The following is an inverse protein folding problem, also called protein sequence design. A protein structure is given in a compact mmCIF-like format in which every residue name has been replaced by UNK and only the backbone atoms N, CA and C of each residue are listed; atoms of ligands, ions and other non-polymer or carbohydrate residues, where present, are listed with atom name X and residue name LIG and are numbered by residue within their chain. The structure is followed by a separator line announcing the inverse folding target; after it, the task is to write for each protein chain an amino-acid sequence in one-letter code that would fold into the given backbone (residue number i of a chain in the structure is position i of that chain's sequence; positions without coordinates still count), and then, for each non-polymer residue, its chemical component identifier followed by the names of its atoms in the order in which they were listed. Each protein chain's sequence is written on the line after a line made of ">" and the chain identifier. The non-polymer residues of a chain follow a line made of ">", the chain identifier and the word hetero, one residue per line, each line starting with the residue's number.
data_IF_429276133415
#
_entry.id   IF_429276133415
#
_cell.length_a   1.000
_cell.length_b   1.000
_cell.length_c   1.000
_cell.angle_alpha   90.00
_cell.angle_beta   90.00
_cell.angle_gamma   90.00
#
_symmetry.space_group_name_H-M   'P 1'
#
loop_
_entity.id
_entity.type
_entity.pdbx_description
1 polymer ?
#
# COMPACT_ATOMS: atom_id res chain seq x y z
N UNK A 1 -19.46 -50.73 -1.24
CA UNK A 1 -19.11 -49.47 -0.44
C UNK A 1 -17.93 -48.73 -1.70
N UNK A 2 -18.95 -47.75 -2.09
CA UNK A 2 -18.63 -47.01 -2.90
C UNK A 2 -18.05 -46.07 -2.08
N UNK A 3 -16.15 -45.34 -2.05
CA UNK A 3 -15.80 -44.22 -1.21
C UNK A 3 -15.69 -43.18 -2.78
N UNK A 4 -16.70 -42.15 -2.33
CA UNK A 4 -17.10 -40.87 -3.08
C UNK A 4 -15.48 -40.23 -2.94
N UNK A 5 -14.54 -40.28 -3.80
CA UNK A 5 -13.72 -39.17 -3.46
C UNK A 5 -14.02 -37.48 -3.58
N UNK A 6 -14.64 -36.62 -2.37
CA UNK A 6 -15.10 -35.75 -2.88
C UNK A 6 -13.89 -34.99 -3.37
N UNK A 7 -13.20 -34.37 -4.78
CA UNK A 7 -12.79 -33.52 -4.89
C UNK A 7 -13.20 -32.37 -4.47
N UNK A 8 -12.64 -31.15 -3.42
CA UNK A 8 -12.67 -30.23 -3.34
C UNK A 8 -11.99 -29.00 -4.30
N UNK A 9 -12.39 -28.78 -5.01
CA UNK A 9 -11.62 -27.65 -6.03
C UNK A 9 -11.58 -26.71 -5.02
N UNK A 10 -10.72 -26.27 -4.92
CA UNK A 10 -9.95 -25.25 -4.17
C UNK A 10 -10.58 -23.98 -4.80
N UNK A 11 -11.84 -23.66 -4.65
CA UNK A 11 -11.89 -21.77 -5.54
C UNK A 11 -11.42 -21.23 -4.43
N UNK A 12 -10.19 -20.43 -5.14
CA UNK A 12 -9.51 -19.07 -4.23
C UNK A 12 -10.68 -18.26 -3.72
N UNK A 13 -11.00 -17.94 -2.24
CA UNK A 13 -11.88 -17.34 -2.09
C UNK A 13 -10.96 -16.20 -1.53
N UNK A 14 -11.41 -14.97 -2.92
CA UNK A 14 -10.95 -13.23 -2.56
C UNK A 14 -11.75 -12.95 -1.50
N UNK A 15 -11.79 -12.43 -0.43
CA UNK A 15 -13.10 -11.41 -0.14
C UNK A 15 -12.92 -10.37 -0.15
N UNK A 16 -12.52 -9.96 -1.24
CA UNK A 16 -12.55 -8.36 -1.95
C UNK A 16 -12.43 -9.17 -3.42
N UNK A 17 -13.15 -9.52 -4.01
CA UNK A 17 -13.15 -9.48 -5.81
C UNK A 17 -13.33 -8.32 -6.16
N UNK A 18 -12.45 -7.82 -6.32
CA UNK A 18 -12.27 -6.52 -7.51
C UNK A 18 -13.65 -6.14 -8.37
N UNK A 19 -14.59 -5.71 -7.98
CA UNK A 19 -15.85 -5.47 -8.56
C UNK A 19 -15.48 -4.22 -9.67
N UNK A 20 -15.82 -4.08 -10.45
CA UNK A 20 -15.46 -2.89 -11.82
C UNK A 20 -15.83 -1.68 -11.37
N UNK A 21 -16.41 -1.14 -10.56
CA UNK A 21 -16.44 0.24 -9.59
C UNK A 21 -15.39 0.58 -9.00
N UNK A 22 -15.31 -0.43 -7.78
CA UNK A 22 -14.15 -0.68 -6.69
C UNK A 22 -13.10 -0.53 -7.83
N UNK A 23 -12.67 -1.00 -8.83
CA UNK A 23 -11.69 -1.08 -9.63
C UNK A 23 -11.57 0.06 -10.24
N UNK A 24 -12.44 0.64 -10.47
CA UNK A 24 -12.46 2.25 -11.38
C UNK A 24 -11.88 2.88 -11.21
N UNK A 25 -12.84 3.52 -9.05
CA UNK A 25 -12.22 4.21 -8.45
C UNK A 25 -10.84 4.15 -7.90
N UNK A 26 -9.83 3.00 -7.57
CA UNK A 26 -8.31 2.37 -7.56
C UNK A 26 -7.84 3.09 -8.47
N UNK A 27 -8.08 2.74 -9.67
CA UNK A 27 -7.94 3.38 -11.19
C UNK A 27 -7.24 4.83 -10.86
N UNK A 28 -8.34 5.53 -10.81
CA UNK A 28 -8.63 6.76 -10.65
C UNK A 28 -7.57 7.53 -9.53
N UNK A 29 -8.04 6.95 -8.52
CA UNK A 29 -7.56 7.18 -7.65
C UNK A 29 -5.86 7.51 -7.30
N UNK A 30 -5.11 6.24 -7.94
CA UNK A 30 -3.94 6.00 -8.30
C UNK A 30 -3.62 6.74 -9.34
N UNK A 31 -3.84 7.15 -10.20
CA UNK A 31 -3.35 8.41 -11.56
C UNK A 31 -3.54 9.80 -10.51
N UNK A 32 -4.83 9.99 -10.40
CA UNK A 32 -4.27 11.14 -9.58
C UNK A 32 -3.41 11.30 -7.91
N UNK A 33 -2.73 10.26 -7.38
CA UNK A 33 -1.89 10.10 -6.66
C UNK A 33 0.01 10.35 -7.29
N UNK A 34 -0.41 9.41 -8.51
CA UNK A 34 0.87 9.37 -9.52
C UNK A 34 1.14 11.14 -10.39
N UNK A 35 -0.26 11.29 -10.46
CA UNK A 35 -0.30 13.03 -11.06
C UNK A 35 0.29 13.93 -10.02
N UNK A 36 -0.22 13.81 -8.81
CA UNK A 36 0.42 14.66 -7.40
C UNK A 36 1.78 14.45 -6.98
N UNK A 37 2.39 12.85 -7.85
CA UNK A 37 3.87 13.04 -7.42
C UNK A 37 4.70 13.22 -8.36
N UNK A 38 4.39 13.01 -9.84
CA UNK A 38 4.89 13.42 -11.11
C UNK A 38 5.17 14.90 -11.44
N UNK A 39 3.50 15.73 -11.72
CA UNK A 39 3.32 16.94 -11.90
C UNK A 39 4.58 18.08 -11.52
N UNK A 40 5.20 17.87 -11.01
CA UNK A 40 6.35 18.95 -10.83
C UNK A 40 7.55 18.54 -11.70
N UNK A 41 7.93 17.66 -11.97
CA UNK A 41 8.39 17.03 -12.76
C UNK A 41 8.29 17.97 -14.20
N UNK A 42 6.95 18.32 -14.71
CA UNK A 42 6.67 18.22 -15.86
C UNK A 42 6.49 19.97 -16.10
N UNK A 43 5.91 20.63 -15.21
CA UNK A 43 5.79 21.64 -14.59
C UNK A 43 6.83 22.87 -13.55
N UNK A 44 7.43 23.93 -14.18
CA UNK A 44 8.16 24.68 -13.62
C UNK A 44 7.63 25.07 -12.11
N UNK A 45 8.32 24.73 -10.95
CA UNK A 45 8.08 24.78 -9.60
C UNK A 45 9.02 25.55 -8.58
N UNK A 46 8.22 26.80 -8.20
CA UNK A 46 9.61 27.40 -7.13
C UNK A 46 10.05 26.84 -6.61
N UNK A 47 11.38 27.17 -5.92
CA UNK A 47 12.15 26.29 -5.39
C UNK A 47 12.24 26.81 -4.48
N UNK A 48 11.70 26.73 -2.49
CA UNK A 48 11.89 27.72 -1.46
C UNK A 48 12.68 27.58 -1.24
N UNK A 49 13.90 27.06 -1.23
CA UNK A 49 15.72 26.77 -0.52
C UNK A 49 15.64 25.41 -0.21
N UNK A 50 16.95 25.62 0.97
CA UNK A 50 17.40 24.32 1.55
C UNK A 50 16.07 23.96 2.73
N UNK A 51 14.94 24.39 2.67
CA UNK A 51 14.23 23.47 3.82
C UNK A 51 12.55 23.83 3.22
N UNK A 52 12.50 23.59 2.18
CA UNK A 52 11.30 23.35 1.16
C UNK A 52 10.27 22.12 1.33
N UNK A 53 10.38 21.58 2.91
CA UNK A 53 9.73 20.66 3.66
C UNK A 53 8.50 21.40 4.00
N UNK A 54 7.41 21.27 3.27
CA UNK A 54 5.74 21.65 3.25
C UNK A 54 5.32 22.69 2.04
N UNK A 55 6.80 23.05 1.35
CA UNK A 55 5.98 23.93 0.09
C UNK A 55 5.13 24.92 0.19
N UNK A 56 4.95 26.23 0.68
CA UNK A 56 4.39 26.61 1.08
C UNK A 56 3.31 27.04 0.51
N UNK A 57 3.41 27.05 -0.65
CA UNK A 57 1.81 27.12 -1.55
C UNK A 57 1.01 25.95 -1.74
N UNK A 58 1.90 25.12 -2.48
CA UNK A 58 1.18 23.90 -3.31
C UNK A 58 0.74 22.89 -2.08
N UNK A 59 1.30 22.48 -0.92
CA UNK A 59 1.33 21.55 -0.01
C UNK A 59 -0.19 21.75 0.37
N UNK A 60 -0.31 22.31 0.90
CA UNK A 60 -2.07 22.62 1.31
C UNK A 60 -3.04 22.48 0.44
N UNK A 61 -2.92 22.98 -0.40
CA UNK A 61 -4.12 22.18 -1.91
C UNK A 61 -4.14 20.86 -2.21
N UNK A 62 -2.76 20.63 -2.31
CA UNK A 62 -2.43 18.93 -2.96
C UNK A 62 -2.97 18.43 -1.71
N UNK A 63 -3.18 18.51 -0.03
CA UNK A 63 -3.31 18.40 1.21
C UNK A 63 -4.94 17.84 1.03
N UNK A 64 -5.65 18.98 0.87
CA UNK A 64 -6.85 19.34 0.63
C UNK A 64 -7.60 18.64 -0.36
N UNK A 65 -7.04 17.87 -1.56
CA UNK A 65 -7.87 17.50 -2.80
C UNK A 65 -7.35 15.99 -2.19
N UNK A 66 -6.27 15.43 -2.01
CA UNK A 66 -5.66 14.48 -1.53
C UNK A 66 -6.64 13.29 -0.45
N UNK A 67 -6.58 14.22 0.59
CA UNK A 67 -7.09 13.40 1.60
C UNK A 67 -8.58 13.25 1.48
N UNK A 68 -9.71 13.92 0.67
CA UNK A 68 -11.05 13.31 0.79
C UNK A 68 -10.95 12.73 -0.45
N UNK A 69 -10.36 13.00 -1.57
CA UNK A 69 -10.27 11.58 -2.83
C UNK A 69 -10.11 10.24 -1.81
N UNK A 70 -8.81 10.46 -1.08
CA UNK A 70 -8.62 8.65 -0.31
C UNK A 70 -9.29 8.77 0.82
N UNK A 71 -10.03 9.55 1.21
CA UNK A 71 -11.70 9.04 2.17
C UNK A 71 -12.61 8.51 0.91
N UNK A 72 -12.53 9.53 0.19
CA UNK A 72 -14.01 8.75 -0.58
C UNK A 72 -13.77 7.53 -1.24
N UNK A 73 -12.16 6.74 -1.57
CA UNK A 73 -12.01 5.65 -2.34
C UNK A 73 -12.24 5.17 -1.13
N UNK A 74 -11.72 5.06 0.44
CA UNK A 74 -11.83 4.29 1.04
C UNK A 74 -13.48 3.65 1.45
N UNK A 75 -14.09 4.56 1.21
CA UNK A 75 -16.00 4.78 1.30
C UNK A 75 -16.28 3.44 0.28
N UNK A 76 -15.81 3.95 -1.03
CA UNK A 76 -16.25 3.22 -1.58
C UNK A 76 -15.76 1.61 -1.72
N UNK A 77 -14.69 1.19 -1.46
CA UNK A 77 -13.92 0.11 -1.24
C UNK A 77 -14.54 -0.40 -0.01
N UNK A 78 -15.46 0.17 0.88
CA UNK A 78 -16.06 -0.24 1.89
C UNK A 78 -17.34 -0.65 1.71
N UNK A 79 -18.00 0.39 0.95
CA UNK A 79 -19.17 0.22 -0.15
C UNK A 79 -19.55 -1.40 -0.63
N UNK A 80 -18.27 -1.90 -1.26
CA UNK A 80 -18.29 -2.58 -2.16
C UNK A 80 -18.08 -3.83 -1.92
N UNK A 81 -17.46 -3.95 -0.62
CA UNK A 81 -16.98 -5.35 -0.34
C UNK A 81 -18.24 -5.56 0.69
N UNK A 82 -19.63 -4.84 0.36
CA UNK A 82 -20.78 -5.46 0.54
C UNK A 82 -21.43 -5.25 2.09
N UNK A 83 -20.98 -3.78 2.81
CA UNK A 83 -21.00 -3.82 4.30
C UNK A 83 -21.03 -4.87 5.15
N UNK A 84 -20.12 -6.02 5.03
CA UNK A 84 -20.09 -7.13 5.72
C UNK A 84 -19.17 -6.59 6.83
N UNK A 85 -19.55 -6.30 8.25
CA UNK A 85 -19.30 -5.63 9.61
C UNK A 85 -18.01 -6.70 9.99
N UNK A 86 -18.03 -7.69 9.74
CA UNK A 86 -17.16 -8.77 9.60
C UNK A 86 -15.57 -7.95 9.36
N UNK A 87 -15.44 -7.72 7.51
CA UNK A 87 -14.52 -7.20 6.96
C UNK A 87 -14.27 -5.73 7.63
N UNK A 88 -15.29 -5.01 7.75
CA UNK A 88 -14.87 -4.01 8.90
C UNK A 88 -13.89 -4.00 9.92
N UNK A 89 -14.94 -5.00 10.66
CA UNK A 89 -14.16 -5.48 12.01
C UNK A 89 -12.56 -5.88 11.81
N UNK A 90 -12.55 -6.41 10.73
CA UNK A 90 -11.05 -7.15 10.79
C UNK A 90 -10.40 -5.96 10.19
N UNK A 91 -10.48 -5.34 8.83
CA UNK A 91 -9.79 -4.00 8.91
C UNK A 91 -9.60 -2.82 9.59
N UNK A 92 -10.46 -2.88 10.67
CA UNK A 92 -10.41 -2.08 11.55
C UNK A 92 -9.07 -2.79 12.82
N UNK A 93 -9.28 -3.97 13.08
CA UNK A 93 -8.38 -4.61 14.08
C UNK A 93 -7.01 -4.47 13.04
N UNK A 94 -7.15 -4.57 12.17
CA UNK A 94 -5.46 -5.02 11.36
C UNK A 94 -4.88 -3.44 11.73
N UNK A 95 -6.14 -2.42 10.65
CA UNK A 95 -5.42 -1.29 10.81
C UNK A 95 -4.95 -0.43 12.00
N UNK A 96 -5.46 -1.06 13.19
CA UNK A 96 -4.96 -0.39 14.97
C UNK A 96 -3.46 -1.47 15.09
N UNK A 97 -3.44 -2.59 14.34
CA UNK A 97 -2.05 -3.32 14.65
C UNK A 97 -0.96 -2.04 13.81
N UNK A 98 -1.37 -2.10 12.05
CA UNK A 98 -0.93 -1.30 11.55
C UNK A 98 -0.01 0.01 11.90
N UNK A 99 -1.05 0.79 12.59
CA UNK A 99 -1.11 1.65 13.75
C UNK A 99 0.04 1.84 14.81
N UNK A 100 -0.45 0.74 15.86
CA UNK A 100 0.62 0.44 16.50
C UNK A 100 2.04 0.57 16.21
N UNK A 101 1.99 -0.66 15.19
CA UNK A 101 3.93 -1.29 14.48
C UNK A 101 4.30 0.52 13.49
N UNK A 102 3.41 0.80 13.25
CA UNK A 102 3.95 2.30 12.74
C UNK A 102 4.65 3.24 13.54
N UNK A 103 3.92 3.06 15.18
CA UNK A 103 4.46 3.64 16.47
C UNK A 103 5.67 2.96 16.61
N UNK A 104 6.47 2.29 16.40
CA UNK A 104 7.52 1.76 16.59
C UNK A 104 8.40 2.28 15.57
N UNK A 105 8.31 2.62 14.49
CA UNK A 105 8.82 3.14 13.19
C UNK A 105 9.87 4.32 13.19
N UNK A 106 9.33 5.61 13.52
CA UNK A 106 9.87 6.85 13.79
C UNK A 106 10.96 6.68 14.61
N UNK A 107 12.20 7.06 14.13
CA UNK A 107 13.47 7.34 15.27
C UNK A 107 15.09 6.15 15.21
N UNK A 108 13.75 4.73 14.57
CA UNK A 108 14.91 3.75 14.45
C UNK A 108 15.51 3.23 12.90
N UNK A 109 16.00 4.27 12.78
CA UNK A 109 17.22 3.73 11.61
C UNK A 109 16.44 3.30 10.24
N UNK A 110 14.89 3.72 10.26
CA UNK A 110 14.25 3.10 8.75
C UNK A 110 13.82 2.19 9.06
N UNK A 111 13.81 1.25 10.48
CA UNK A 111 13.24 -0.11 11.01
C UNK A 111 11.64 -0.12 10.85
N UNK A 112 10.65 -0.07 9.69
CA UNK A 112 9.26 -0.08 9.64
C UNK A 112 8.52 -1.39 10.14
N UNK A 113 8.59 -1.80 10.84
CA UNK A 113 7.63 -3.35 10.39
C UNK A 113 6.36 -2.71 10.18
N UNK A 114 5.52 -1.96 9.96
CA UNK A 114 4.33 -2.14 9.39
C UNK A 114 4.12 -2.57 7.93
N UNK A 115 5.29 -2.46 7.16
CA UNK A 115 5.09 -3.14 5.91
C UNK A 115 4.92 -4.36 5.79
N UNK A 116 5.60 -5.34 6.58
CA UNK A 116 5.68 -6.61 6.56
C UNK A 116 4.00 -6.95 6.79
N UNK A 117 2.80 -6.22 7.54
CA UNK A 117 1.47 -6.23 7.77
C UNK A 117 0.83 -6.33 6.56
N UNK A 118 1.50 -5.04 5.51
CA UNK A 118 0.57 -4.35 4.47
C UNK A 118 1.19 -5.52 3.65
N UNK A 119 1.69 -6.02 3.36
CA UNK A 119 2.46 -6.95 2.73
C UNK A 119 1.62 -8.30 2.41
N UNK A 120 1.56 -8.94 3.51
CA UNK A 120 0.85 -9.82 4.17
C UNK A 120 -0.46 -9.71 4.07
N UNK A 121 -1.28 -8.74 4.48
CA UNK A 121 -2.82 -8.76 4.46
C UNK A 121 -3.19 -8.22 3.00
N UNK A 122 -2.37 -7.76 2.08
CA UNK A 122 -2.81 -7.59 0.77
C UNK A 122 -2.60 -8.46 -0.25
N UNK A 123 -1.54 -9.72 0.07
CA UNK A 123 -1.47 -11.20 0.00
C UNK A 123 -2.41 -12.21 -0.12
N UNK A 124 -3.32 -11.52 0.75
CA UNK A 124 -4.50 -12.69 1.78
C UNK A 124 -5.77 -12.27 1.40
N UNK A 125 -6.08 -11.00 1.73
CA UNK A 125 -7.33 -10.31 1.12
C UNK A 125 -7.57 -9.47 -0.11
N UNK A 126 -6.38 -9.59 -0.79
CA UNK A 126 -6.59 -8.60 -2.00
C UNK A 126 -6.39 -7.63 -2.02
N UNK A 127 -6.17 -6.91 -3.46
CA UNK A 127 -5.61 -5.41 -3.73
C UNK A 127 -6.20 -4.57 -3.03
N UNK A 128 -7.62 -4.41 -3.34
CA UNK A 128 -8.82 -3.58 -2.77
C UNK A 128 -8.48 -3.59 -1.05
N UNK A 129 -8.56 -4.62 -0.39
CA UNK A 129 -8.27 -4.61 1.41
C UNK A 129 -6.58 -4.04 1.67
N UNK A 130 -5.45 -4.15 0.72
CA UNK A 130 -4.28 -3.87 0.73
C UNK A 130 -4.21 -2.56 0.79
N UNK A 131 -5.21 -1.86 -0.30
CA UNK A 131 -4.98 -0.52 -0.50
C UNK A 131 -5.71 0.35 0.60
N UNK A 132 -6.74 -0.09 1.07
CA UNK A 132 -7.85 0.97 2.37
C UNK A 132 -6.67 0.46 3.31
N UNK A 133 -6.00 -0.96 3.83
CA UNK A 133 -5.88 -1.02 4.89
C UNK A 133 -4.19 -0.19 5.46
N UNK A 134 -3.32 -0.04 4.41
CA UNK A 134 -2.21 0.77 3.80
C UNK A 134 -2.60 2.29 3.97
N UNK A 135 -3.88 3.03 3.83
CA UNK A 135 -4.23 4.08 3.91
C UNK A 135 -4.49 4.38 5.34
N UNK A 136 -5.42 3.83 5.97
CA UNK A 136 -5.86 3.76 7.13
C UNK A 136 -5.32 3.42 7.83
N UNK A 137 -4.17 2.63 8.16
CA UNK A 137 -3.15 2.22 9.31
C UNK A 137 -2.12 3.49 9.27
N UNK A 138 -1.75 4.13 7.93
CA UNK A 138 -1.07 5.29 7.62
C UNK A 138 -1.47 6.51 8.90
N UNK A 139 -2.90 6.32 8.41
CA UNK A 139 -3.91 7.73 9.14
C UNK A 139 -3.71 7.58 10.11
N UNK A 140 -4.14 6.18 10.58
CA UNK A 140 -4.13 6.31 12.39
C UNK A 140 -3.11 6.54 12.73
N UNK A 141 -1.62 5.56 12.33
CA UNK A 141 -0.23 5.88 12.98
C UNK A 141 0.04 8.11 12.97
N UNK A 142 -0.19 8.28 11.95
CA UNK A 142 -0.10 9.75 11.89
C UNK A 142 -0.45 10.77 12.98
N UNK A 143 -1.99 10.10 13.00
CA UNK A 143 -2.72 10.79 14.71
C UNK A 143 -2.28 10.72 15.82
N UNK A 144 -1.42 9.53 15.67
CA UNK A 144 -1.09 9.39 17.07
C UNK A 144 0.35 9.69 17.26
N UNK A 145 1.31 9.60 16.21
CA UNK A 145 2.14 10.07 16.53
C UNK A 145 2.56 11.76 16.10
N UNK A 146 1.64 12.50 16.07
CA UNK A 146 1.54 14.01 15.33
C UNK A 146 1.98 13.88 14.64
N UNK A 147 2.42 13.19 13.46
CA UNK A 147 2.81 12.82 12.23
C UNK A 147 1.58 13.77 10.77
N UNK A 148 0.69 14.69 11.48
CA UNK A 148 -0.23 14.83 10.34
C UNK A 148 0.46 16.32 9.69
N UNK A 149 0.55 15.86 8.47
CA UNK A 149 0.82 17.27 7.40
C UNK A 149 0.87 16.96 6.21
N UNK A 150 1.49 17.76 5.15
CA UNK A 150 1.20 18.00 4.04
C UNK A 150 1.14 16.47 3.40
N UNK A 151 2.74 16.14 3.97
CA UNK A 151 3.07 14.85 3.40
C UNK A 151 2.25 13.83 3.56
N UNK A 152 0.88 13.90 4.32
CA UNK A 152 0.67 12.47 4.61
C UNK A 152 -0.03 11.62 3.74
N UNK A 153 -0.85 12.59 2.96
CA UNK A 153 -1.65 11.87 2.01
C UNK A 153 -0.74 11.27 0.83
N UNK A 154 0.44 11.66 0.48
CA UNK A 154 1.37 11.09 -0.20
C UNK A 154 1.95 9.66 0.03
N UNK A 155 2.18 9.66 1.55
CA UNK A 155 2.60 8.58 2.69
C UNK A 155 1.28 7.29 2.52
N UNK A 156 0.36 8.24 2.45
CA UNK A 156 -1.12 7.09 2.55
C UNK A 156 -1.28 6.05 0.82
N UNK A 157 -1.11 7.44 0.01
CA UNK A 157 -1.18 6.53 -1.29
C UNK A 157 0.08 5.29 -1.22
N UNK A 158 1.10 5.52 -1.12
CA UNK A 158 2.33 4.84 -1.10
C UNK A 158 2.40 4.11 -0.24
N UNK A 159 1.79 3.79 0.98
CA UNK A 159 1.38 2.67 2.12
C UNK A 159 0.30 1.73 0.92
N UNK A 160 -0.89 2.57 0.44
CA UNK A 160 -1.97 1.87 0.16
C UNK A 160 -1.65 0.91 -1.03
N UNK A 161 -0.44 1.63 -2.13
CA UNK A 161 0.00 0.31 -3.43
C UNK A 161 0.97 -0.49 -2.78
N UNK A 162 1.80 -0.33 -1.51
CA UNK A 162 2.40 -0.99 -1.10
C UNK A 162 1.12 -2.39 -0.57
N UNK A 163 0.60 -2.36 -0.08
CA UNK A 163 -0.46 -3.16 0.11
C UNK A 163 -1.62 -3.88 -1.05
N UNK A 164 -1.79 -2.95 -1.85
CA UNK A 164 -2.26 -3.43 -3.12
C UNK A 164 -1.63 -3.93 -4.25
N UNK A 165 -0.59 -3.54 -4.65
CA UNK A 165 0.36 -4.51 -5.16
C UNK A 165 0.48 -5.52 -4.75
N UNK A 166 0.93 -6.18 -3.31
CA UNK A 166 1.10 -7.26 -2.98
C UNK A 166 -0.13 -8.53 -2.79
N UNK A 167 -1.24 -7.54 -3.37
CA UNK A 167 -2.46 -8.66 -3.87
C UNK A 167 -2.62 -8.95 -5.63
N UNK A 168 -1.81 -8.37 -5.99
CA UNK A 168 -2.02 -8.52 -7.21
C UNK A 168 -0.59 -9.74 -7.74
N UNK A 169 0.17 -9.54 -7.04
CA UNK A 169 1.30 -10.76 -7.19
C UNK A 169 0.80 -12.28 -7.58
N UNK A 170 1.85 -12.41 -8.67
CA UNK A 170 1.56 -13.99 -9.28
C UNK A 170 1.20 -15.01 -8.01
N UNK A 171 0.44 -15.66 -8.43
CA UNK A 171 -0.07 -16.85 -7.30
C UNK A 171 0.31 -17.97 -7.38
N UNK A 172 1.67 -18.23 -6.43
CA UNK A 172 2.68 -19.24 -6.23
C UNK A 172 2.14 -19.97 -4.69
N UNK A 173 2.64 -20.75 -4.33
CA UNK A 173 1.91 -21.83 -2.93
C UNK A 173 3.90 -22.48 -2.12
N UNK A 174 3.56 -22.54 -1.16
CA UNK A 174 4.25 -23.19 -0.40
C UNK A 174 5.31 -22.63 -0.38
N UNK A 175 7.07 -22.95 -0.05
CA UNK A 175 8.09 -21.96 0.02
C UNK A 175 8.39 -20.45 -0.94
N UNK A 176 7.90 -21.04 -2.56
CA UNK A 176 8.09 -20.13 -3.43
C UNK A 176 7.38 -18.40 -2.67
N UNK A 177 6.02 -18.69 -1.74
CA UNK A 177 5.58 -17.44 -1.55
C UNK A 177 6.31 -16.79 -1.01
N UNK A 178 6.89 -17.66 0.14
CA UNK A 178 7.36 -16.62 0.87
C UNK A 178 8.26 -16.00 0.41
N UNK A 179 9.35 -16.46 -0.72
CA UNK A 179 10.74 -15.89 -1.07
C UNK A 179 10.00 -14.76 -2.15
N UNK A 180 8.88 -15.04 -2.86
CA UNK A 180 8.18 -13.83 -3.84
C UNK A 180 8.10 -12.71 -2.90
N UNK A 181 7.21 -12.66 -1.75
CA UNK A 181 7.17 -12.03 -0.69
C UNK A 181 7.91 -11.74 -0.22
N UNK A 182 9.06 -12.34 0.54
CA UNK A 182 10.36 -11.34 0.94
C UNK A 182 11.10 -10.69 -0.23
N UNK A 183 10.94 -10.95 -1.34
CA UNK A 183 11.42 -10.38 -2.24
C UNK A 183 10.87 -8.73 -2.62
N UNK A 184 9.22 -9.02 -2.49
CA UNK A 184 8.32 -7.62 -2.88
C UNK A 184 9.17 -6.89 -2.03
N UNK A 185 8.55 -7.80 -0.50
CA UNK A 185 9.02 -6.25 0.76
C UNK A 185 10.47 -5.63 0.81
N UNK A 186 11.48 -6.35 0.02
CA UNK A 186 12.58 -5.83 0.03
C UNK A 186 12.43 -4.69 -1.21
N UNK A 187 11.79 -5.36 -1.81
CA UNK A 187 11.85 -3.81 -3.43
C UNK A 187 11.41 -3.16 -3.07
N UNK A 188 10.04 -3.13 -2.45
CA UNK A 188 8.97 -2.36 -2.19
C UNK A 188 9.18 -1.01 -0.90
N UNK A 189 9.98 -1.68 -0.35
CA UNK A 189 10.45 -1.27 1.00
C UNK A 189 11.46 0.07 0.62
N UNK A 190 12.34 -0.36 -0.37
CA UNK A 190 13.01 0.77 -1.16
C UNK A 190 12.24 2.00 -2.04
N UNK A 191 11.58 1.17 -2.90
CA UNK A 191 10.32 1.85 -3.72
C UNK A 191 9.73 3.00 -3.05
N UNK A 192 9.53 2.69 -1.89
CA UNK A 192 8.62 3.41 -0.66
C UNK A 192 9.19 4.98 -0.65
N UNK A 193 10.45 4.91 -0.43
CA UNK A 193 11.49 5.89 -0.35
C UNK A 193 11.90 6.55 -1.51
N UNK A 194 11.61 5.53 -2.96
CA UNK A 194 12.05 6.81 -3.89
C UNK A 194 11.16 6.99 -4.62
N UNK A 195 9.52 6.48 -3.82
CA UNK A 195 8.57 7.37 -4.20
C UNK A 195 8.20 8.49 -3.59
N UNK A 196 8.54 8.43 -1.72
CA UNK A 196 8.26 9.56 -0.94
C UNK A 196 8.98 10.77 -1.29
N UNK A 197 10.42 10.57 -1.89
CA UNK A 197 11.03 11.83 -1.71
C UNK A 197 10.67 12.79 -3.04
N UNK A 198 10.05 12.01 -4.30
CA UNK A 198 9.67 12.66 -5.41
C UNK A 198 8.29 13.96 -4.84
N UNK A 199 7.64 13.70 -3.77
CA UNK A 199 6.97 14.99 -2.90
C UNK A 199 7.83 16.25 -2.42
N UNK A 200 8.75 15.90 -2.10
CA UNK A 200 9.66 17.27 -2.01
C UNK A 200 10.78 17.80 -2.44
N UNK A 201 11.26 16.44 -3.27
CA UNK A 201 12.60 17.17 -4.07
C UNK A 201 12.62 17.50 -5.37
N UNK A 202 11.64 18.07 -6.08
CA UNK A 202 11.66 19.08 -6.93
C UNK A 202 11.51 20.45 -6.26
N UNK A 203 10.77 20.50 -5.26
CA UNK A 203 10.71 21.52 -4.79
C UNK A 203 12.25 22.57 -3.48
N UNK A 204 12.72 21.54 -3.63
CA UNK A 204 14.05 21.68 -2.26
C UNK A 204 15.38 22.26 -3.24
N UNK A 205 16.45 22.96 -2.84
CA UNK A 205 17.89 22.32 -3.06
C UNK A 205 18.62 21.95 -2.37
N UNK A 206 19.62 21.00 -2.81
CA UNK A 206 20.47 20.41 -2.17
C UNK A 206 21.63 20.62 -2.83
N UNK A 207 21.90 21.42 -3.47
CA UNK A 207 23.27 22.02 -4.02
C UNK A 207 22.98 21.28 -5.95
N UNK A 208 24.00 21.87 -6.59
CA UNK A 208 24.14 21.64 -8.31
C UNK A 208 23.70 19.82 -8.85
N UNK A 209 24.27 19.21 -7.84
CA UNK A 209 24.22 17.66 -8.53
C UNK A 209 22.88 16.74 -8.02
N UNK A 210 22.39 17.27 -6.92
CA UNK A 210 21.42 16.88 -6.07
C UNK A 210 19.91 17.44 -6.26
N UNK A 211 20.62 18.70 -6.68
CA UNK A 211 18.29 19.50 -7.26
C UNK A 211 17.70 19.15 -7.73
N UNK A 212 16.31 19.32 -8.49
CA UNK A 212 15.91 19.32 -9.75
C UNK A 212 16.39 20.79 -10.07
N UNK A 213 16.58 20.49 -11.49
CA UNK A 213 16.75 22.15 -12.22
C UNK A 213 15.43 22.03 -13.21
N UNK A 214 14.30 22.81 -13.16
CA UNK A 214 13.37 23.44 -13.83
C UNK A 214 13.58 23.63 -15.15
N UNK A 215 12.75 22.91 -15.88
CA UNK A 215 13.60 23.23 -17.79
C UNK A 215 14.22 22.17 -18.31
N UNK A 216 14.96 21.73 -17.38
CA UNK A 216 16.37 20.55 -18.02
C UNK A 216 15.84 19.06 -18.38
N UNK A 217 16.60 18.65 -19.37
CA UNK A 217 16.31 17.16 -19.61
C UNK A 217 15.88 16.45 -18.82
N UNK A 218 14.35 15.59 -18.86
CA UNK A 218 14.12 14.48 -18.13
C UNK A 218 14.89 13.18 -17.51
N UNK A 219 15.90 12.96 -18.27
CA UNK A 219 17.03 12.25 -17.85
C UNK A 219 18.06 12.82 -16.99
N UNK A 220 17.99 14.10 -17.55
CA UNK A 220 19.68 14.59 -16.14
C UNK A 220 19.00 14.42 -15.07
N UNK A 221 17.40 15.71 -14.85
CA UNK A 221 16.89 15.53 -13.72
C UNK A 221 16.77 14.31 -12.90
N UNK A 222 16.40 12.93 -13.97
CA UNK A 222 16.03 11.69 -13.40
C UNK A 222 17.55 10.85 -13.10
N UNK A 223 18.42 11.37 -13.43
CA UNK A 223 20.25 11.45 -12.65
C UNK A 223 20.27 12.32 -11.54
N UNK A 224 19.85 13.60 -11.39
CA UNK A 224 20.01 13.79 -10.65
C UNK A 224 19.41 13.32 -8.99
N UNK A 225 18.52 12.69 -9.53
CA UNK A 225 17.63 12.10 -8.70
C UNK A 225 18.06 11.02 -8.00
N UNK A 226 18.57 10.05 -8.89
CA UNK A 226 19.30 8.84 -8.36
C UNK A 226 20.33 9.16 -7.69
N UNK A 227 21.22 10.52 -7.42
CA UNK A 227 22.04 10.74 -7.22
C UNK A 227 21.26 11.21 -5.76
N UNK A 228 20.57 11.52 -5.41
CA UNK A 228 19.73 12.24 -3.94
C UNK A 228 19.28 11.21 -4.15
N UNK A 229 18.80 10.05 -3.51
CA UNK A 229 18.20 8.97 -3.36
C UNK A 229 19.08 8.27 -2.32
N UNK A 230 19.81 8.07 -3.98
CA UNK A 230 21.54 7.08 -3.04
C UNK A 230 22.49 7.97 -1.67
N UNK A 231 22.73 9.28 -1.93
CA UNK A 231 23.50 9.92 -1.30
C UNK A 231 22.25 9.99 0.33
N UNK A 232 21.09 10.45 0.32
CA UNK A 232 20.00 10.94 1.51
C UNK A 232 19.14 9.94 1.83
N UNK A 233 18.53 8.97 1.51
CA UNK A 233 17.70 7.81 1.52
C UNK A 233 17.59 6.66 1.74
N UNK A 234 18.86 6.46 0.60
CA UNK A 234 18.72 4.99 0.65
C UNK A 234 19.33 4.07 2.28
N UNK A 235 20.05 4.83 3.17
CA UNK A 235 20.55 4.59 4.29
C UNK A 235 19.33 3.75 5.25
N UNK A 236 18.14 4.51 5.18
CA UNK A 236 17.10 4.44 5.62
C UNK A 236 15.85 3.53 4.89
N UNK A 237 16.03 3.61 3.79
CA UNK A 237 15.04 2.67 2.88
C UNK A 237 15.24 1.14 2.85
N UNK A 238 16.39 0.79 2.92
CA UNK A 238 17.66 -0.36 2.45
C UNK A 238 16.57 -1.29 4.24
N UNK A 239 16.58 -0.88 5.57
CA UNK A 239 16.66 -1.70 6.79
C UNK A 239 14.82 -1.69 6.15
N UNK A 240 14.04 -0.58 6.00
CA UNK A 240 13.08 -1.02 5.64
C UNK A 240 12.73 -2.04 5.34
N UNK A 241 13.24 -2.23 4.05
CA UNK A 241 12.94 -3.60 3.16
C UNK A 241 13.50 -4.76 3.44
N UNK A 242 14.87 -4.63 4.61
CA UNK A 242 15.21 -6.15 4.87
C UNK A 242 14.65 -6.70 6.09
N UNK A 243 14.30 -5.57 7.09
CA UNK A 243 13.66 -6.07 7.90
C UNK A 243 11.92 -6.58 7.50
N UNK A 244 11.42 -6.00 6.43
CA UNK A 244 10.15 -6.36 5.89
C UNK A 244 10.52 -7.86 5.53
N UNK A 245 10.96 -8.00 4.85
CA UNK A 245 12.00 -9.19 4.13
C UNK A 245 11.80 -10.45 5.19
N UNK A 246 13.02 -10.10 6.28
CA UNK A 246 12.95 -11.20 7.23
C UNK A 246 11.46 -10.71 7.98
N UNK A 247 10.87 -10.39 8.62
CA UNK A 247 9.52 -10.31 9.00
C UNK A 247 8.74 -11.55 8.10
N UNK A 248 9.37 -11.53 7.47
CA UNK A 248 8.03 -12.37 5.94
C UNK A 248 8.42 -13.74 5.73
N UNK A 249 9.96 -13.75 5.63
CA UNK A 249 10.51 -14.93 6.13
C UNK A 249 10.32 -15.76 7.29
N UNK A 250 10.69 -15.40 8.71
CA UNK A 250 10.23 -16.02 9.41
C UNK A 250 8.43 -15.89 10.22
N UNK A 251 7.81 -14.76 9.62
CA UNK A 251 6.44 -14.79 10.35
C UNK A 251 5.37 -15.26 9.21
N UNK A 252 5.96 -15.20 8.16
CA UNK A 252 4.89 -15.32 7.01
C UNK A 252 3.83 -16.48 7.08
N UNK A 253 4.59 -17.53 6.84
CA UNK A 253 3.86 -18.73 7.24
C UNK A 253 2.71 -18.68 8.61
N UNK A 254 2.90 -18.47 9.78
CA UNK A 254 1.57 -18.65 10.80
C UNK A 254 0.78 -17.45 10.31
N UNK A 255 1.40 -16.13 9.88
CA UNK A 255 0.08 -15.19 9.84
C UNK A 255 -0.74 -15.20 8.40
N UNK A 256 0.24 -15.51 7.42
CA UNK A 256 -0.62 -15.79 6.31
C UNK A 256 -1.91 -16.70 6.32
N UNK A 257 -1.29 -18.05 7.07
CA UNK A 257 -2.43 -18.87 7.53
C UNK A 257 -3.46 -18.99 8.40
N UNK A 258 -3.23 -17.60 9.37
CA UNK A 258 -3.94 -16.95 10.49
C UNK A 258 -4.96 -15.96 9.37
N UNK A 259 -4.42 -15.41 8.78
CA UNK A 259 -5.42 -14.47 7.87
C UNK A 259 -6.32 -15.44 6.69
N UNK A 260 -5.54 -16.21 5.87
CA UNK A 260 -6.44 -17.15 5.31
C UNK A 260 -7.55 -18.17 5.61
N UNK A 261 -7.28 -17.98 6.87
CA UNK A 261 -8.33 -19.07 7.80
C UNK A 261 -9.23 -17.79 7.99
N UNK A 262 -9.14 -16.88 8.96
CA UNK A 262 -9.96 -15.64 8.88
C UNK A 262 -10.64 -15.63 7.74
N UNK A 263 -10.34 -14.88 6.45
CA UNK A 263 -10.72 -15.13 5.17
C UNK A 263 -11.54 -15.93 5.11
N UNK A 264 -11.48 -16.86 5.06
CA UNK A 264 -12.21 -18.39 4.73
C UNK A 264 -13.68 -18.08 5.82
N UNK A 265 -13.37 -17.68 6.97
CA UNK A 265 -14.76 -17.94 7.92
C UNK A 265 -15.76 -16.68 7.82
N UNK A 266 -14.67 -15.32 6.56
CA UNK A 266 -15.92 -13.92 6.80
C UNK A 266 -16.21 -14.39 5.58
N UNK A 267 -16.10 -15.49 4.26
CA UNK A 267 -16.77 -15.90 3.40
C UNK A 267 -18.15 -16.27 3.75
N UNK A 268 -18.23 -17.09 4.33
CA UNK A 268 -19.21 -18.12 4.81
C UNK A 268 -20.81 -17.29 4.52
N UNK A 269 -21.55 -16.48 4.19
CA UNK A 269 -22.20 -15.96 4.02
C UNK A 269 -22.98 -15.63 2.81
N UNK A 270 -22.56 -16.16 2.17
CA UNK A 270 -22.94 -16.46 0.16
C UNK A 270 -23.86 -17.58 0.59
N UNK A 271 -24.74 -16.60 -0.02
CA UNK A 271 -26.33 -17.95 0.49
C UNK A 271 -25.92 -19.07 -0.58
N UNK A 272 -26.49 -20.18 -0.26
CA UNK A 272 -26.21 -21.42 -0.92
C UNK A 272 -27.79 -21.79 -1.60
N UNK A 273 -27.08 -21.67 -2.92
CA UNK A 273 -28.35 -21.79 -4.00
C UNK A 273 -27.88 -23.08 -4.68
N UNK A 274 -29.26 -23.77 -3.64
CA UNK A 274 -29.57 -25.10 -4.40
C UNK A 274 -30.30 -24.61 -5.86
N UNK A 275 -29.83 -25.01 -7.01
CA UNK A 275 -30.38 -25.21 -8.01
C UNK A 275 -31.20 -27.25 -7.89
N UNK A 276 -32.72 -26.44 -8.73
CA UNK A 276 -33.55 -27.79 -8.42
C UNK A 276 -32.96 -28.81 -9.46
N UNK A 277 -32.68 -29.54 -8.86
CA UNK A 277 -32.69 -30.80 -9.73
C UNK A 277 -32.92 -30.88 -10.98
N UNK A 278 -32.80 -31.18 -11.98
CA UNK A 278 -33.28 -31.52 -13.68
C UNK A 278 -34.01 -33.03 -12.57
N UNK A 279 -34.95 -32.83 -13.37
CA UNK A 279 -36.08 -34.04 -13.34
C UNK A 279 -35.73 -33.58 -14.43
N UNK A 280 -35.34 -35.28 -15.12
CA UNK A 280 -35.33 -35.73 -16.51
C UNK A 280 -36.80 -36.40 -16.44
N UNK A 281 -37.49 -35.60 -17.46
CA UNK A 281 -38.64 -36.80 -17.73
C UNK A 281 -38.59 -36.68 -19.09
#
# INVERSE_FOLDING_TARGET
>A
MTTARLKLHGRSLRLVRLKPRSTTMLVVASLVGLLAFAWPLFLHTDQGGESAIGHTTDAPWLFVLLLPLLVAVVLAELSEAGIDAKVISLLGMLAAVGTALRALGPGTAGLEPGFFLLVLAGRAFGAGFGFVLGAVSLLGGALITGGVGPWMPFQMFACAWVGCLAGLLPRVGGRLELLLLAAYSLVSGVMYGVVMNLWFWPYATFGSDFSFVPGDALAENLHRYLLFVVATSLAWDIPRGVLSAVLVLLLGRPVLTAFRRTARKAAFDTPVVFEPGRTDA
#
